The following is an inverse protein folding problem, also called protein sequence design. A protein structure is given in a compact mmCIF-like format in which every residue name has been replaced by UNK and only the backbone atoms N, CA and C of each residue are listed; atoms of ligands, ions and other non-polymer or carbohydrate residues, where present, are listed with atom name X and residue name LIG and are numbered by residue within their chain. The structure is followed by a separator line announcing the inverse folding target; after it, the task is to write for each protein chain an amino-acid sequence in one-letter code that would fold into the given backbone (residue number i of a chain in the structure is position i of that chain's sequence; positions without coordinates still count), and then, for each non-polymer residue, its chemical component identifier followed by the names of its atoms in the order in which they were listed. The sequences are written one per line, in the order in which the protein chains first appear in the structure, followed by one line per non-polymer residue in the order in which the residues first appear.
data_IF_062120958704
#
_entry.id   IF_062120958704
#
_cell.length_a   1.000
_cell.length_b   1.000
_cell.length_c   1.000
_cell.angle_alpha   90.00
_cell.angle_beta   90.00
_cell.angle_gamma   90.00
#
_symmetry.space_group_name_H-M   'P 1'
#
loop_
_entity.id
_entity.type
_entity.pdbx_description
1 polymer ?
#
# COMPACT_ATOMS: atom_id res chain seq x y z
N UNK A 1 29.38 15.88 -36.14
CA UNK A 1 29.43 14.93 -35.45
C UNK A 1 28.45 15.09 -34.12
N UNK A 2 27.26 15.25 -33.93
CA UNK A 2 26.80 15.52 -32.48
C UNK A 2 26.00 14.23 -32.20
N UNK A 3 26.54 13.11 -30.95
CA UNK A 3 26.42 12.38 -30.00
C UNK A 3 24.63 12.03 -29.98
N UNK A 4 23.67 11.58 -30.35
CA UNK A 4 22.52 11.54 -30.07
C UNK A 4 22.12 11.02 -28.29
N UNK A 5 21.67 12.54 -27.73
CA UNK A 5 21.54 12.13 -26.27
C UNK A 5 20.44 11.15 -25.94
N UNK A 6 20.95 10.18 -25.49
CA UNK A 6 19.82 9.40 -25.16
C UNK A 6 19.31 9.28 -23.32
N UNK A 7 17.89 9.86 -23.92
CA UNK A 7 17.32 10.29 -22.63
C UNK A 7 17.61 8.78 -21.89
N UNK A 8 18.04 9.05 -20.63
CA UNK A 8 17.75 7.91 -19.75
C UNK A 8 16.31 7.49 -19.58
N UNK A 9 15.51 6.32 -20.35
CA UNK A 9 14.42 5.53 -19.91
C UNK A 9 14.72 5.14 -18.69
N UNK A 10 13.78 5.80 -17.77
CA UNK A 10 13.45 5.14 -16.42
C UNK A 10 12.92 4.14 -16.79
N UNK A 11 13.09 2.95 -16.26
CA UNK A 11 12.64 1.87 -15.87
C UNK A 11 11.28 2.10 -15.43
N UNK A 12 10.23 1.33 -16.37
CA UNK A 12 9.00 1.28 -15.81
C UNK A 12 8.52 0.94 -14.55
N UNK A 13 9.02 0.04 -13.86
CA UNK A 13 8.83 -0.08 -12.19
C UNK A 13 9.11 1.24 -11.44
N UNK A 14 9.75 1.97 -12.07
CA UNK A 14 9.59 3.30 -11.04
C UNK A 14 8.56 4.63 -11.81
N UNK A 15 7.52 3.99 -12.46
CA UNK A 15 6.63 4.74 -12.97
C UNK A 15 5.74 5.16 -11.67
N UNK A 16 4.83 6.15 -11.47
CA UNK A 16 4.10 6.55 -10.22
C UNK A 16 2.76 5.47 -10.55
N UNK A 17 2.52 5.58 -11.24
CA UNK A 17 1.54 4.27 -11.62
C UNK A 17 1.69 2.87 -10.96
N UNK A 18 2.87 2.31 -11.29
CA UNK A 18 3.74 1.19 -10.99
C UNK A 18 3.29 1.15 -9.71
N UNK A 19 4.03 1.86 -9.07
CA UNK A 19 3.85 1.87 -7.73
C UNK A 19 2.54 2.15 -6.77
N UNK A 20 2.00 2.79 -7.44
CA UNK A 20 0.27 2.80 -6.83
C UNK A 20 -0.20 1.58 -7.04
N UNK A 21 -0.22 0.94 -8.18
CA UNK A 21 -0.47 -0.61 -8.56
C UNK A 21 -0.25 -1.52 -7.60
N UNK A 22 1.40 -1.40 -7.32
CA UNK A 22 2.02 -2.29 -6.42
C UNK A 22 1.46 -2.13 -4.69
N UNK A 23 1.45 -0.88 -4.55
CA UNK A 23 0.80 -0.90 -2.62
C UNK A 23 -0.59 -1.33 -3.28
N UNK A 24 -1.35 -0.85 -4.06
CA UNK A 24 -2.86 -1.35 -4.03
C UNK A 24 -2.66 -3.48 -3.93
N UNK A 25 -2.39 -3.29 -4.79
CA UNK A 25 -2.00 -5.09 -5.01
C UNK A 25 -1.31 -6.15 -3.97
N UNK A 26 -0.12 -5.65 -3.34
CA UNK A 26 0.56 -5.81 -2.08
C UNK A 26 0.80 -5.39 -0.89
N UNK A 27 0.04 -4.13 -0.78
CA UNK A 27 -0.40 -3.30 0.46
C UNK A 27 1.57 -3.08 1.19
N UNK A 28 1.24 -3.40 2.55
CA UNK A 28 2.89 -3.01 3.09
C UNK A 28 3.66 -3.32 2.73
N UNK A 29 3.75 -4.20 1.62
CA UNK A 29 4.98 -5.22 0.96
C UNK A 29 5.82 -4.50 -0.10
N UNK A 30 4.88 -3.63 -0.85
CA UNK A 30 5.23 -2.63 -1.78
C UNK A 30 6.21 -1.04 -1.29
N UNK A 31 6.17 -1.25 0.26
CA UNK A 31 7.42 -0.47 0.89
C UNK A 31 8.72 -0.60 0.33
N UNK A 32 9.23 -1.55 0.38
CA UNK A 32 10.61 -2.09 0.58
C UNK A 32 11.02 -1.45 -1.15
N UNK A 33 9.67 -1.53 -2.04
CA UNK A 33 9.81 -1.04 -3.51
C UNK A 33 9.89 0.45 -3.73
N UNK A 34 8.90 1.10 -2.62
CA UNK A 34 9.35 2.50 -2.91
C UNK A 34 10.31 3.00 -2.32
N UNK A 35 11.12 3.15 -1.60
CA UNK A 35 11.84 3.18 -0.75
C UNK A 35 13.51 2.91 -2.04
N UNK A 36 13.44 2.20 -2.56
CA UNK A 36 14.93 2.00 -3.63
C UNK A 36 14.47 2.78 -4.78
N UNK A 37 13.30 3.58 -5.56
CA UNK A 37 13.50 4.76 -6.56
C UNK A 37 13.53 5.91 -6.52
N UNK A 38 15.19 5.69 -6.65
CA UNK A 38 15.21 7.66 -6.87
C UNK A 38 14.81 8.65 -7.84
N UNK A 39 13.22 8.32 -8.18
CA UNK A 39 12.15 9.44 -8.90
C UNK A 39 11.28 10.22 -7.62
N UNK A 40 11.16 9.63 -6.69
CA UNK A 40 10.27 9.60 -5.63
C UNK A 40 10.97 10.82 -4.67
N UNK A 41 10.24 12.15 -4.32
CA UNK A 41 10.33 12.82 -3.40
C UNK A 41 10.58 11.96 -1.87
N UNK A 42 11.37 12.61 -1.40
CA UNK A 42 11.38 11.72 0.18
C UNK A 42 10.16 11.54 1.21
N UNK A 43 9.75 12.90 0.74
CA UNK A 43 8.29 13.30 1.46
C UNK A 43 7.17 12.84 0.89
N UNK A 44 6.92 12.22 -0.22
CA UNK A 44 5.96 11.10 -0.61
C UNK A 44 6.10 10.10 -0.24
N UNK A 45 6.99 9.70 -0.16
CA UNK A 45 7.31 7.88 0.34
C UNK A 45 6.98 7.71 1.69
N UNK A 46 7.83 9.02 2.38
CA UNK A 46 6.92 9.11 3.62
C UNK A 46 5.17 9.38 3.86
N UNK A 47 4.91 10.13 3.44
CA UNK A 47 3.66 10.10 3.48
C UNK A 47 2.56 8.97 3.03
N UNK A 48 3.11 8.40 1.49
CA UNK A 48 2.70 6.96 1.62
C UNK A 48 3.37 5.94 2.63
N UNK A 49 4.18 5.79 3.08
CA UNK A 49 4.01 4.31 4.21
C UNK A 49 3.08 4.63 5.41
N UNK A 50 3.29 5.90 5.54
CA UNK A 50 2.53 6.34 7.00
C UNK A 50 1.34 5.84 6.10
N UNK A 51 0.24 6.67 5.41
CA UNK A 51 -0.96 6.24 4.94
C UNK A 51 -0.97 4.43 4.70
N UNK A 52 -0.78 3.91 4.23
CA UNK A 52 -0.20 2.11 4.13
C UNK A 52 -0.78 1.39 5.83
N UNK A 53 0.28 1.82 6.50
CA UNK A 53 0.12 1.99 8.02
C UNK A 53 -1.06 1.75 8.65
N UNK A 54 -1.46 3.33 8.63
CA UNK A 54 -2.97 3.36 9.35
C UNK A 54 -3.82 2.97 8.61
N UNK A 55 -4.00 2.26 7.20
CA UNK A 55 -4.90 2.18 6.65
C UNK A 55 -5.28 0.56 6.95
N UNK A 56 -4.21 -0.16 6.78
CA UNK A 56 -3.82 -1.21 8.02
C UNK A 56 -4.26 -1.53 8.94
N UNK A 57 -3.94 -0.68 9.84
CA UNK A 57 -4.67 -0.76 11.38
C UNK A 57 -6.12 -0.37 11.06
N UNK A 58 -6.36 0.53 10.55
CA UNK A 58 -7.84 1.27 10.09
C UNK A 58 -8.52 -0.35 9.75
N UNK A 59 -8.13 -1.22 8.64
CA UNK A 59 -8.98 -2.74 8.03
C UNK A 59 -8.98 -3.72 9.26
N UNK A 60 -7.63 -3.80 10.39
CA UNK A 60 -7.41 -4.96 11.11
C UNK A 60 -8.55 -4.27 12.29
N UNK A 61 -8.97 -3.43 12.81
CA UNK A 61 -10.07 -2.86 13.91
C UNK A 61 -11.20 -3.16 13.20
N UNK A 62 -11.03 -2.89 11.84
CA UNK A 62 -12.53 -3.26 11.26
C UNK A 62 -13.15 -4.29 11.37
N UNK A 63 -11.89 -5.38 10.68
CA UNK A 63 -12.03 -6.79 10.90
C UNK A 63 -12.50 -7.25 11.92
N UNK A 64 -12.12 -6.99 13.03
CA UNK A 64 -12.02 -7.67 14.69
C UNK A 64 -13.57 -6.75 14.75
N UNK A 65 -13.84 -5.57 15.13
CA UNK A 65 -15.08 -5.43 15.03
C UNK A 65 -16.78 -6.42 14.70
N UNK A 66 -16.39 -5.91 12.89
CA UNK A 66 -17.17 -7.62 12.14
C UNK A 66 -16.61 -8.67 13.14
N UNK A 67 -16.37 -9.32 13.24
CA UNK A 67 -15.46 -10.67 14.02
C UNK A 67 -16.57 -10.73 15.10
N UNK A 68 -16.66 -9.90 16.42
CA UNK A 68 -17.30 -9.46 17.54
C UNK A 68 -18.78 -9.89 17.29
N UNK A 69 -18.92 -9.00 16.36
CA UNK A 69 -20.61 -8.42 15.97
C UNK A 69 -20.94 -9.92 15.53
N UNK A 70 -20.46 -10.48 14.66
CA UNK A 70 -20.93 -12.44 14.29
C UNK A 70 -20.61 -12.95 15.37
N UNK A 71 -20.04 -12.97 16.03
CA UNK A 71 -20.12 -14.00 17.21
C UNK A 71 -20.86 -13.56 18.81
N UNK A 72 -21.44 -12.29 18.47
CA UNK A 72 -22.33 -12.13 19.66
C UNK A 72 -23.27 -12.33 19.11
N UNK A 73 -23.60 -12.37 17.82
CA UNK A 73 -25.17 -13.10 17.16
C UNK A 73 -25.28 -14.30 17.41
N UNK A 74 -24.09 -15.15 17.05
CA UNK A 74 -24.08 -16.67 16.77
C UNK A 74 -24.17 -17.23 18.83
N UNK A 75 -24.14 -15.96 19.61
CA UNK A 75 -24.26 -16.68 21.19
C UNK A 75 -25.66 -16.78 21.25
N UNK A 76 -26.40 -15.62 21.28
CA UNK A 76 -27.82 -15.24 21.02
C UNK A 76 -28.08 -15.93 20.43
N UNK A 77 -27.96 -16.73 19.23
CA UNK A 77 -28.57 -18.13 18.64
C UNK A 77 -28.87 -19.32 19.70
N UNK A 78 -27.24 -19.61 20.35
CA UNK A 78 -27.71 -20.83 20.58
C UNK A 78 -28.03 -20.64 22.51
N UNK A 79 -27.96 -19.04 23.28
CA UNK A 79 -28.93 -19.12 24.54
C UNK A 79 -30.30 -19.43 24.23
N UNK A 80 -31.05 -19.37 22.65
CA UNK A 80 -32.66 -19.92 22.52
C UNK A 80 -32.60 -21.49 22.57
#
# INVERSE_FOLDING_TARGET
MTEPKTIPKTPWYHSRVAVILALFTLGPLALPILIKSPKFHPVSKAILGTGVVLLTIYLIVLTIKLGHMMVKEAESLYMY
#
